data_IF_220504706149
#
_entry.id   IF_220504706149
#
_cell.length_a   1.000
_cell.length_b   1.000
_cell.length_c   1.000
_cell.angle_alpha   90.00
_cell.angle_beta   90.00
_cell.angle_gamma   90.00
#
_symmetry.space_group_name_H-M   'P 1'
#
loop_
_entity.id
_entity.type
_entity.pdbx_description
1 polymer ?
#
# COMPACT_ATOMS: atom_id res chain seq x y z
N UNK A 1 44.98 45.36 -15.41
CA UNK A 1 44.69 43.91 -16.24
C UNK A 1 45.37 42.26 -15.28
N UNK A 2 43.99 41.50 -15.65
CA UNK A 2 43.88 40.25 -15.51
C UNK A 2 43.93 40.16 -13.30
N UNK A 3 42.92 40.20 -12.78
CA UNK A 3 42.29 39.01 -11.60
C UNK A 3 42.91 37.19 -12.05
N UNK A 4 43.46 36.57 -11.16
CA UNK A 4 43.14 35.28 -10.70
C UNK A 4 42.48 35.07 -9.56
N UNK A 5 41.62 34.77 -9.17
CA UNK A 5 40.80 34.17 -7.98
C UNK A 5 41.03 32.77 -8.33
N UNK A 6 41.06 31.76 -7.26
CA UNK A 6 41.17 29.93 -7.27
C UNK A 6 39.99 29.39 -6.16
N UNK A 7 38.72 29.59 -6.37
CA UNK A 7 37.94 28.98 -5.33
C UNK A 7 38.18 27.48 -5.23
N UNK A 8 38.22 26.82 -4.29
CA UNK A 8 38.25 25.01 -4.18
C UNK A 8 37.09 24.77 -3.10
N UNK A 9 36.69 24.17 -3.71
CA UNK A 9 34.94 23.77 -3.80
C UNK A 9 34.95 22.22 -3.74
N UNK A 10 34.68 21.21 -2.85
CA UNK A 10 34.68 20.00 -3.45
C UNK A 10 33.03 19.75 -2.47
N UNK A 11 31.90 20.10 -3.00
CA UNK A 11 30.89 19.34 -2.23
C UNK A 11 30.43 17.74 -2.29
N UNK A 12 30.71 17.13 -1.48
CA UNK A 12 30.47 15.74 -1.37
C UNK A 12 28.65 15.62 -1.64
N UNK A 13 27.98 15.46 -2.91
CA UNK A 13 27.08 14.94 -2.76
C UNK A 13 26.67 13.22 -2.87
N UNK A 14 26.69 12.80 -1.03
CA UNK A 14 25.62 11.34 -0.87
C UNK A 14 24.26 11.00 -1.85
N UNK A 15 24.29 10.14 -3.06
CA UNK A 15 22.90 9.76 -3.32
C UNK A 15 22.64 9.22 -2.73
N UNK A 16 21.36 9.67 -2.20
CA UNK A 16 20.50 8.60 -1.92
C UNK A 16 19.56 7.91 -3.21
N UNK A 17 20.53 6.33 -2.93
CA UNK A 17 19.83 5.75 -3.88
C UNK A 17 18.49 5.02 -3.13
N UNK A 18 17.53 5.57 -4.27
CA UNK A 18 16.33 4.93 -4.44
C UNK A 18 16.48 3.63 -4.25
N UNK A 19 16.17 2.74 -3.24
CA UNK A 19 16.32 1.39 -3.58
C UNK A 19 14.82 1.27 -4.45
N UNK A 20 14.89 0.62 -5.47
CA UNK A 20 13.94 0.48 -6.46
C UNK A 20 13.40 -1.09 -6.35
N UNK A 21 12.41 -1.58 -6.13
CA UNK A 21 12.24 -3.08 -6.57
C UNK A 21 12.16 -3.12 -7.63
N UNK A 22 11.78 -4.99 -8.08
CA UNK A 22 12.02 -4.89 -9.23
C UNK A 22 10.74 -5.29 -9.97
N UNK A 23 10.70 -4.81 -11.62
CA UNK A 23 9.98 -4.49 -12.92
C UNK A 23 8.54 -4.92 -13.12
N UNK A 24 8.08 -5.22 -11.67
CA UNK A 24 6.15 -5.95 -11.82
C UNK A 24 5.26 -4.94 -11.74
N UNK A 25 4.43 -4.50 -12.36
CA UNK A 25 3.21 -3.62 -13.11
C UNK A 25 2.44 -4.27 -11.99
N UNK A 26 1.77 -3.68 -11.04
CA UNK A 26 0.75 -4.22 -10.51
C UNK A 26 -0.78 -4.68 -11.28
N UNK A 27 -1.52 -5.76 -10.94
CA UNK A 27 -2.51 -6.53 -11.63
C UNK A 27 -3.51 -5.35 -12.01
N UNK A 28 -4.06 -4.85 -13.00
CA UNK A 28 -5.75 -4.52 -12.77
C UNK A 28 -6.81 -4.77 -13.21
N UNK A 29 -6.61 -6.26 -13.51
CA UNK A 29 -7.96 -7.09 -14.03
C UNK A 29 -8.80 -7.66 -12.59
N UNK A 30 -7.97 -7.55 -11.10
CA UNK A 30 -9.19 -7.97 -10.08
C UNK A 30 -8.13 -7.57 -8.83
N UNK A 31 -9.11 -7.19 -7.95
CA UNK A 31 -8.73 -6.95 -6.41
C UNK A 31 -8.02 -7.99 -5.70
N UNK A 32 -8.78 -9.17 -6.40
CA UNK A 32 -7.77 -10.36 -5.33
C UNK A 32 -6.58 -10.49 -5.81
N UNK A 33 -6.15 -10.24 -7.19
CA UNK A 33 -4.90 -11.16 -7.56
C UNK A 33 -4.29 -9.30 -7.41
N UNK A 34 -4.35 -8.34 -7.27
CA UNK A 34 -3.80 -6.79 -6.52
C UNK A 34 -2.89 -7.50 -5.18
N UNK A 35 -4.32 -7.96 -3.88
CA UNK A 35 -3.76 -8.18 -2.66
C UNK A 35 -2.66 -9.23 -2.61
N UNK A 36 -3.15 -10.65 -3.63
CA UNK A 36 -1.94 -11.76 -3.42
C UNK A 36 -0.60 -10.88 -4.24
N UNK A 37 -0.66 -10.05 -4.99
CA UNK A 37 0.49 -9.25 -5.73
C UNK A 37 1.09 -8.57 -4.53
N UNK A 38 0.50 -7.77 -3.52
CA UNK A 38 0.78 -6.97 -2.62
C UNK A 38 1.35 -7.90 -1.50
N UNK A 39 0.47 -8.94 -1.19
CA UNK A 39 1.01 -10.07 0.17
C UNK A 39 2.90 -10.61 -0.35
N UNK A 40 2.96 -10.69 -1.54
CA UNK A 40 4.60 -10.97 -1.94
C UNK A 40 5.47 -10.02 -1.65
N UNK A 41 4.93 -8.86 -1.72
CA UNK A 41 5.97 -7.75 -1.53
C UNK A 41 6.94 -7.43 -0.59
N UNK A 42 8.03 -7.51 -0.43
CA UNK A 42 8.88 -6.86 0.81
C UNK A 42 8.71 -5.48 1.25
N UNK A 43 8.15 -4.89 0.04
CA UNK A 43 7.86 -3.16 0.25
C UNK A 43 6.77 -2.79 -0.69
N UNK A 44 5.51 -2.46 -0.15
CA UNK A 44 4.50 -1.59 -1.11
C UNK A 44 5.08 -0.84 -2.23
N UNK A 45 4.73 -0.82 -3.63
CA UNK A 45 5.03 0.15 -4.84
C UNK A 45 3.91 1.09 -4.79
N UNK A 46 4.34 2.40 -5.30
CA UNK A 46 3.30 3.71 -5.49
C UNK A 46 1.97 2.90 -5.92
N UNK A 47 2.30 1.78 -7.74
CA UNK A 47 1.14 1.57 -7.99
C UNK A 47 0.17 1.06 -7.39
N UNK A 48 0.97 0.00 -6.34
CA UNK A 48 0.37 -1.32 -5.95
C UNK A 48 -1.03 -0.28 -5.20
N UNK A 49 -0.10 0.49 -3.86
CA UNK A 49 -0.75 1.47 -2.91
C UNK A 49 -1.85 2.35 -3.60
N UNK A 50 -1.95 2.72 -5.08
CA UNK A 50 -2.91 3.59 -5.30
C UNK A 50 -3.76 2.68 -6.34
N UNK A 51 -3.78 1.51 -6.36
CA UNK A 51 -4.73 0.75 -7.05
C UNK A 51 -5.48 0.23 -6.04
N UNK A 52 -4.60 -0.82 -4.96
CA UNK A 52 -5.29 -0.46 -3.03
C UNK A 52 -6.69 0.29 -2.95
N UNK A 53 -5.59 1.82 -3.02
CA UNK A 53 -6.33 2.72 -2.16
C UNK A 53 -7.58 3.15 -2.73
N UNK A 54 -7.39 2.73 -4.14
CA UNK A 54 -8.87 3.21 -5.57
C UNK A 54 -9.62 2.20 -4.85
N UNK A 55 -9.48 1.25 -5.32
CA UNK A 55 -10.25 -0.30 -4.84
C UNK A 55 -11.02 -0.19 -3.28
N UNK A 56 -10.27 -0.07 -2.05
CA UNK A 56 -10.97 0.30 -1.05
C UNK A 56 -11.66 1.63 -1.16
N UNK A 57 -11.76 2.88 -2.02
CA UNK A 57 -12.54 4.22 -1.89
C UNK A 57 -13.52 3.39 -2.74
N UNK A 58 -13.79 2.58 -3.97
CA UNK A 58 -14.77 2.34 -5.02
C UNK A 58 -15.61 1.16 -4.28
N UNK A 59 -15.00 0.73 -3.20
CA UNK A 59 -16.03 0.08 -2.59
C UNK A 59 -15.55 -1.62 -3.25
N UNK A 60 -14.55 -2.37 -3.81
CA UNK A 60 -13.70 -3.06 -4.39
C UNK A 60 -13.66 -3.28 -6.10
N UNK A 61 -13.87 -1.79 -6.64
CA UNK A 61 -14.10 -1.83 -7.89
C UNK A 61 -12.42 -1.41 -8.29
N UNK A 62 -12.28 -2.32 -9.29
CA UNK A 62 -10.79 -2.32 -9.86
C UNK A 62 -10.02 -1.53 -10.70
N UNK A 63 -8.97 -0.45 -10.94
CA UNK A 63 -8.89 0.73 -12.04
C UNK A 63 -8.04 0.14 -13.36
N UNK A 64 -8.79 -0.16 -14.47
CA UNK A 64 -7.82 -0.32 -15.53
C UNK A 64 -7.02 0.09 -16.43
N UNK A 65 -6.99 1.56 -15.75
CA UNK A 65 -5.91 2.60 -16.93
C UNK A 65 -4.45 2.50 -16.15
N UNK A 66 -4.03 3.46 -16.79
CA UNK A 66 -2.30 3.69 -16.32
C UNK A 66 -2.27 4.26 -15.41
N UNK A 67 -0.78 3.95 -14.43
CA UNK A 67 -0.54 4.42 -13.22
C UNK A 67 -1.00 6.53 -13.25
N UNK A 68 -0.73 7.41 -14.30
CA UNK A 68 -0.82 8.71 -14.42
C UNK A 68 -2.53 9.10 -14.56
N UNK A 69 -2.40 7.98 -15.40
CA UNK A 69 -4.23 8.42 -15.10
C UNK A 69 -5.32 7.71 -13.80
N UNK A 70 -4.18 6.94 -13.52
CA UNK A 70 -4.89 6.53 -11.89
C UNK A 70 -4.29 7.71 -10.85
N UNK A 71 -3.50 8.14 -10.66
CA UNK A 71 -2.54 9.08 -10.37
C UNK A 71 -3.93 10.45 -10.35
N UNK A 72 -4.04 10.72 -11.62
CA UNK A 72 -5.27 11.47 -11.92
C UNK A 72 -6.27 11.78 -10.95
N UNK A 73 -6.80 10.00 -11.46
CA UNK A 73 -8.31 9.69 -10.95
C UNK A 73 -8.14 10.28 -8.85
N UNK A 74 -7.41 9.73 -8.39
CA UNK A 74 -7.26 9.97 -7.23
C UNK A 74 -6.91 11.18 -6.76
N UNK A 75 -5.73 12.01 -7.25
CA UNK A 75 -6.07 13.48 -7.05
C UNK A 75 -7.25 14.10 -6.99
N UNK A 76 -7.72 14.08 -8.04
CA UNK A 76 -9.21 14.66 -8.19
C UNK A 76 -10.19 14.30 -6.94
N UNK A 77 -10.29 13.06 -6.78
CA UNK A 77 -11.14 12.38 -5.83
C UNK A 77 -10.72 13.31 -4.36
N UNK A 78 -9.55 13.69 -4.37
CA UNK A 78 -8.63 13.63 -3.02
C UNK A 78 -8.61 13.02 -1.91
N UNK A 79 -8.14 11.69 -2.80
CA UNK A 79 -7.41 10.77 -1.83
C UNK A 79 -6.35 10.65 -1.66
N UNK A 80 -5.17 11.16 -2.84
CA UNK A 80 -3.83 11.48 -2.27
C UNK A 80 -3.70 12.77 -2.00
N UNK A 81 -2.11 12.98 -2.06
CA UNK A 81 -1.41 14.30 -1.99
C UNK A 81 -0.61 14.26 -3.43
N UNK A 82 -0.75 15.33 -3.98
CA UNK A 82 0.43 15.34 -5.28
C UNK A 82 1.69 15.26 -5.19
N UNK A 83 2.11 14.21 -4.26
CA UNK A 83 3.73 13.17 -4.14
C UNK A 83 3.77 12.69 -5.18
N UNK A 84 5.38 13.35 -5.63
CA UNK A 84 6.15 12.81 -6.88
C UNK A 84 6.48 11.21 -6.92
N UNK A 85 5.57 10.17 -7.03
CA UNK A 85 5.98 8.67 -6.62
C UNK A 85 6.17 8.11 -8.04
N UNK A 86 7.25 8.19 -8.52
CA UNK A 86 7.35 7.18 -9.43
C UNK A 86 6.20 5.63 -9.06
N UNK A 87 6.00 4.76 -10.31
CA UNK A 87 5.20 3.58 -10.11
C UNK A 87 5.56 2.28 -9.18
N UNK A 88 6.85 2.36 -9.15
CA UNK A 88 7.64 1.29 -9.04
C UNK A 88 8.44 1.65 -7.42
N UNK A 89 8.20 3.19 -7.19
CA UNK A 89 8.93 3.51 -5.78
C UNK A 89 8.12 3.03 -4.74
N UNK A 90 8.77 2.49 -3.39
CA UNK A 90 8.24 2.11 -2.47
C UNK A 90 7.77 3.47 -1.62
N UNK A 91 6.38 3.02 -1.16
CA UNK A 91 5.63 4.06 -0.37
C UNK A 91 5.94 3.98 1.38
N UNK A 92 5.94 5.16 1.95
CA UNK A 92 5.95 5.18 3.67
C UNK A 92 4.93 5.18 3.80
N UNK A 93 4.75 4.37 5.09
CA UNK A 93 3.74 4.99 6.26
C UNK A 93 2.96 5.84 6.25
N UNK A 94 3.04 6.77 6.29
CA UNK A 94 2.53 7.81 6.35
C UNK A 94 1.82 8.66 5.45
N UNK A 95 2.44 8.41 3.87
CA UNK A 95 1.17 8.67 2.75
C UNK A 95 0.35 7.51 3.07
N UNK A 96 0.79 5.75 2.71
CA UNK A 96 -0.43 5.32 3.46
C UNK A 96 -1.39 5.53 4.44
N UNK A 97 -0.81 6.05 5.41
CA UNK A 97 -1.89 7.00 6.27
C UNK A 97 -3.10 7.50 5.21
N UNK A 98 -2.34 8.19 5.19
CA UNK A 98 -3.38 9.33 4.61
C UNK A 98 -4.15 8.63 3.33
N UNK A 99 -3.63 8.15 2.32
CA UNK A 99 -4.42 7.33 1.51
C UNK A 99 -5.46 6.29 1.98
N UNK A 100 -5.58 5.44 2.92
CA UNK A 100 -6.61 5.17 3.88
C UNK A 100 -7.46 5.86 4.80
N UNK A 101 -6.69 6.62 5.14
CA UNK A 101 -8.00 7.83 6.30
C UNK A 101 -8.66 8.38 4.96
N UNK A 102 -8.42 9.15 4.10
CA UNK A 102 -9.33 9.98 2.74
C UNK A 102 -10.12 8.27 2.32
N UNK A 103 -9.79 7.28 2.20
CA UNK A 103 -10.60 6.02 1.40
C UNK A 103 -11.89 5.83 2.72
N UNK A 104 -11.16 5.89 4.21
CA UNK A 104 -12.66 5.44 5.07
C UNK A 104 -13.48 6.61 5.51
N UNK A 105 -12.64 7.91 5.08
CA UNK A 105 -13.20 9.68 5.86
C UNK A 105 -13.24 9.31 6.96
N UNK A 106 -11.93 8.89 7.67
CA UNK A 106 -11.71 9.20 8.85
C UNK A 106 -11.35 10.86 8.87
N UNK A 107 -12.29 11.27 10.38
CA UNK A 107 -12.19 12.93 10.57
C UNK A 107 -12.24 13.13 12.36
N UNK A 108 -11.71 12.01 12.53
CA UNK A 108 -11.69 12.17 14.40
C UNK A 108 -10.59 13.01 14.82
N UNK A 109 -9.22 12.79 14.78
CA UNK A 109 -8.12 13.55 14.50
C UNK A 109 -7.95 15.05 14.54
N UNK A 110 -8.40 15.59 15.39
CA UNK A 110 -7.81 17.49 15.70
C UNK A 110 -6.55 17.82 14.51
N UNK A 111 -5.31 17.03 14.99
CA UNK A 111 -4.09 17.15 13.66
C UNK A 111 -4.30 16.89 12.55
N UNK A 112 -4.84 15.72 12.31
CA UNK A 112 -5.43 15.16 11.08
C UNK A 112 -6.01 16.08 10.41
N UNK A 113 -7.73 16.49 11.50
CA UNK A 113 -8.66 17.71 9.93
C UNK A 113 -7.74 18.79 9.84
N UNK A 114 -6.73 19.07 10.77
CA UNK A 114 -6.08 20.82 10.69
C UNK A 114 -4.79 20.41 10.04
N UNK A 115 -4.28 19.19 10.23
CA UNK A 115 -3.01 19.75 8.72
C UNK A 115 -3.28 19.15 7.58
N UNK A 116 -4.00 17.77 7.74
CA UNK A 116 -4.13 17.04 6.73
C UNK A 116 -2.30 15.69 6.62
N UNK A 117 -1.32 16.30 7.62
CA UNK A 117 0.26 15.71 7.54
C UNK A 117 0.03 13.96 7.49
N UNK A 118 0.47 13.35 6.55
CA UNK A 118 1.03 11.96 6.77
C UNK A 118 1.19 11.39 8.19
N UNK A 119 2.15 11.88 9.35
CA UNK A 119 2.52 11.35 10.29
C UNK A 119 1.21 11.37 11.33
N UNK A 120 0.17 12.21 11.35
CA UNK A 120 -1.29 12.38 12.04
C UNK A 120 -2.11 11.44 11.24
N UNK A 121 -1.92 11.32 9.82
CA UNK A 121 -3.53 10.19 9.35
C UNK A 121 -2.29 8.79 9.69
N UNK A 122 -1.46 8.59 9.92
CA UNK A 122 -0.88 7.10 10.00
C UNK A 122 -1.39 7.18 11.66
N UNK A 123 -1.21 7.59 12.52
CA UNK A 123 -1.96 7.54 13.80
C UNK A 123 -2.81 7.39 14.59
N UNK A 124 -3.78 8.22 13.33
CA UNK A 124 -5.28 7.89 13.49
C UNK A 124 -5.10 6.53 12.89
N UNK A 125 -4.99 6.13 12.05
CA UNK A 125 -5.19 4.46 12.06
C UNK A 125 -4.51 3.48 12.98
N UNK A 126 -3.60 3.95 13.93
CA UNK A 126 -3.68 3.45 15.16
C UNK A 126 -4.44 3.43 16.15
N UNK A 127 -5.14 5.07 16.38
CA UNK A 127 -5.81 5.07 16.76
C UNK A 127 -6.99 3.86 16.74
N UNK A 128 -7.90 3.98 15.87
CA UNK A 128 -8.99 3.30 15.38
C UNK A 128 -8.31 1.52 15.12
N UNK A 129 -7.34 1.62 15.46
CA UNK A 129 -7.13 -0.13 15.61
C UNK A 129 -6.11 -0.74 14.38
N UNK A 130 -6.80 0.26 13.43
CA UNK A 130 -6.32 -0.25 11.61
C UNK A 130 -5.15 -0.66 11.60
N UNK A 131 -3.70 0.24 12.18
CA UNK A 131 -2.72 0.02 12.03
C UNK A 131 -1.92 -0.76 13.40
N UNK A 132 -1.17 -1.48 12.97
CA UNK A 132 -0.32 -1.36 14.11
C UNK A 132 0.59 -0.40 14.53
N UNK A 133 1.09 0.04 15.97
CA UNK A 133 1.77 0.64 16.42
C UNK A 133 3.50 0.34 15.53
N UNK A 134 3.49 1.36 15.25
CA UNK A 134 5.15 1.76 14.37
C UNK A 134 5.38 3.08 13.83
N UNK A 135 6.62 3.32 13.77
CA UNK A 135 6.82 4.55 13.35
C UNK A 135 6.53 5.05 11.80
N UNK A 136 5.73 5.86 11.42
CA UNK A 136 5.36 6.29 9.99
C UNK A 136 6.31 6.90 8.88
N UNK A 137 7.88 7.28 9.28
CA UNK A 137 8.76 7.54 7.84
C UNK A 137 9.05 5.60 7.60
N UNK A 138 9.02 4.80 8.17
CA UNK A 138 9.50 3.91 7.50
C UNK A 138 8.40 3.23 6.61
N UNK A 139 8.78 2.09 5.38
CA UNK A 139 8.19 1.85 4.51
C UNK A 139 7.52 0.69 5.16
N UNK A 140 6.27 0.30 4.46
CA UNK A 140 5.73 -0.66 4.29
C UNK A 140 5.62 -1.74 4.02
N UNK A 141 5.16 -2.70 5.08
CA UNK A 141 5.87 -4.30 3.89
C UNK A 141 4.66 -4.85 3.63
N UNK A 142 4.22 -5.71 2.81
CA UNK A 142 2.95 -6.33 1.76
C UNK A 142 2.19 -6.73 2.62
N UNK A 143 2.55 -7.56 3.45
CA UNK A 143 1.92 -7.87 4.66
C UNK A 143 1.01 -7.23 5.47
N UNK A 144 2.23 -6.36 5.89
CA UNK A 144 1.41 -4.99 6.71
C UNK A 144 0.52 -4.15 6.29
N UNK A 145 0.61 -3.81 4.52
CA UNK A 145 -0.64 -3.32 4.08
C UNK A 145 -1.81 -4.43 3.73
N UNK A 146 -1.55 -5.40 3.61
CA UNK A 146 -3.16 -6.05 3.32
C UNK A 146 -3.53 -6.19 4.80
N UNK A 147 -3.03 -6.27 5.88
CA UNK A 147 -3.69 -6.34 6.82
C UNK A 147 -4.30 -4.96 7.42
N UNK A 148 -3.56 -4.00 6.66
CA UNK A 148 -3.89 -2.12 6.99
C UNK A 148 -5.53 -2.64 6.08
N UNK A 149 -5.57 -3.12 5.21
CA UNK A 149 -6.84 -2.91 3.84
C UNK A 149 -8.06 -3.90 4.69
N UNK A 150 -7.16 -4.82 5.30
CA UNK A 150 -8.93 -5.66 5.81
C UNK A 150 -9.44 -4.83 6.78
N UNK A 151 -8.46 -4.57 7.67
CA UNK A 151 -9.20 -3.54 9.07
C UNK A 151 -9.91 -2.28 8.62
N UNK A 152 -9.46 -1.77 7.29
CA UNK A 152 -9.87 -0.90 7.12
C UNK A 152 -11.13 -0.62 6.52
N UNK A 153 -11.76 -1.72 5.43
CA UNK A 153 -13.06 -2.73 5.19
C UNK A 153 -13.80 -2.54 6.67
N UNK A 154 -13.20 -3.27 7.46
CA UNK A 154 -13.78 -3.97 8.66
C UNK A 154 -14.22 -2.62 9.43
N UNK A 155 -13.37 -1.55 9.28
CA UNK A 155 -13.55 0.07 9.80
C UNK A 155 -14.72 0.48 8.92
N UNK A 156 -15.36 0.32 7.47
CA UNK A 156 -16.02 1.06 7.03
C UNK A 156 -17.22 0.36 7.13
N UNK A 157 -17.17 -1.47 7.25
CA UNK A 157 -18.80 -1.85 7.85
C UNK A 157 -19.11 -1.49 9.05
N UNK A 158 -18.42 -1.23 9.89
CA UNK A 158 -18.90 -0.80 11.03
C UNK A 158 -19.65 0.72 10.96
N UNK A 159 -18.81 1.42 10.18
CA UNK A 159 -19.31 2.86 10.48
C UNK A 159 -20.15 3.59 9.15
N UNK A 160 -21.13 2.52 8.35
CA UNK A 160 -22.25 2.65 8.00
C UNK A 160 -21.66 3.29 6.59
N UNK A 161 -20.50 3.16 5.83
CA UNK A 161 -20.10 3.29 4.06
C UNK A 161 -21.14 2.18 3.15
N UNK A 162 -21.21 2.85 2.37
CA UNK A 162 -21.77 1.89 1.30
C UNK A 162 -20.73 0.26 1.44
N UNK A 163 -20.89 -0.81 1.24
CA UNK A 163 -20.22 -1.91 1.25
C UNK A 163 -19.53 -1.85 -0.25
N UNK A 164 -18.06 -1.83 0.78
CA UNK A 164 -17.08 -2.58 -1.05
C UNK A 164 -17.35 -3.76 -0.85
N UNK A 165 -17.21 -4.55 -2.58
CA UNK A 165 -17.58 -5.43 -2.87
C UNK A 165 -16.79 -6.70 -2.22
N UNK A 166 -17.14 -7.69 -1.79
CA UNK A 166 -16.17 -8.45 -0.98
C UNK A 166 -14.74 -8.99 -1.60
N UNK A 167 -13.40 -8.55 -1.08
CA UNK A 167 -12.21 -9.20 -1.54
C UNK A 167 -12.49 -10.78 -1.27
N UNK A 168 -12.87 -11.72 -2.59
CA UNK A 168 -12.58 -13.18 -2.72
C UNK A 168 -11.12 -13.31 -2.09
N UNK A 169 -11.35 -13.95 -1.02
CA UNK A 169 -10.21 -14.26 -0.34
C UNK A 169 -10.26 -15.91 -0.94
N UNK A 170 -9.40 -16.19 -1.94
CA UNK A 170 -9.39 -18.18 -2.05
C UNK A 170 -8.72 -18.23 -1.33
N UNK A 171 -9.23 -19.17 -0.33
CA UNK A 171 -8.81 -19.95 1.26
C UNK A 171 -7.58 -21.25 0.06
N UNK A 172 -6.26 -21.28 0.59
CA UNK A 172 -5.44 -22.08 0.04
C UNK A 172 -6.13 -23.56 0.35
N UNK A 173 -6.64 -23.80 -0.46
CA UNK A 173 -7.43 -24.95 -0.72
C UNK A 173 -6.40 -26.29 0.00
N UNK A 174 -6.72 -26.71 1.15
CA UNK A 174 -6.20 -27.92 1.65
C UNK A 174 -5.32 -28.71 0.83
N UNK A 175 -3.82 -28.88 0.80
CA UNK A 175 -3.07 -30.01 0.04
C UNK A 175 -3.94 -31.85 -0.01
N UNK A 176 -4.43 -31.86 -0.72
CA UNK A 176 -4.84 -33.15 -0.68
C UNK A 176 -3.96 -34.41 0.02
N UNK A 177 -4.76 -35.52 0.81
CA UNK A 177 -4.04 -35.94 1.55
C UNK A 177 -2.75 -37.05 1.00
N UNK A 178 -1.84 -37.07 1.01
CA UNK A 178 -0.54 -37.95 1.08
C UNK A 178 -1.40 -39.15 0.87
N UNK A 179 -1.86 -40.03 -0.24
CA UNK A 179 -2.16 -41.30 0.13
C UNK A 179 -0.62 -42.20 0.60
N UNK A 180 -0.92 -42.48 1.86
CA UNK A 180 0.46 -43.70 1.67
C UNK A 180 0.05 -44.91 1.05
N UNK A 181 0.34 -45.30 0.62
CA UNK A 181 0.46 -46.67 0.22
C UNK A 181 0.91 -47.68 1.21
N UNK A 182 0.05 -48.51 1.73
CA UNK A 182 -0.02 -49.37 2.64
C UNK A 182 1.44 -50.58 1.73
N UNK A 183 2.61 -50.85 2.35
CA UNK A 183 3.70 -51.60 2.38
C UNK A 183 2.88 -53.14 2.66
N UNK A 184 2.46 -54.03 1.77
CA UNK A 184 2.26 -55.26 1.84
C UNK A 184 3.53 -55.95 1.69
N UNK A 185 4.07 -56.84 2.25
CA UNK A 185 4.92 -57.61 2.54
C UNK A 185 4.83 -59.08 1.77
N UNK A 186 5.75 -59.49 0.85
CA UNK A 186 4.97 -60.79 0.05
C UNK A 186 5.25 -62.18 1.16
N UNK A 187 4.67 -62.78 1.30
CA UNK A 187 4.55 -64.33 2.01
C UNK A 187 5.78 -65.11 1.40
N UNK A 188 6.68 -65.64 2.41
CA UNK A 188 7.43 -67.20 2.12
C UNK A 188 7.04 -67.83 3.36
#
# INVERSE_FOLDING_TARGET
MLLLLIAGGVSGAAGCRSMSPATQTAPRDSSAALVAHISDQPYVTADAAYRATYALAKGGTSFDGEFDALRAALLSEKLIDDWDYEPQQYVHKHAVGVMICRACDIRTGINWNLTGMGRYAWRELIYHRIAKPSGEMGLITGGEFVSVLLKAEDYMKRTGRPEPAPIDLVQPEAAPPTTQAALTSPPA
#
